data_IF_093306599072
#
_entry.id   IF_093306599072
#
_cell.length_a   1.000
_cell.length_b   1.000
_cell.length_c   1.000
_cell.angle_alpha   90.00
_cell.angle_beta   90.00
_cell.angle_gamma   90.00
#
_symmetry.space_group_name_H-M   'P 1'
#
loop_
_entity.id
_entity.type
_entity.pdbx_description
1 polymer ?
#
# COMPACT_ATOMS: atom_id res chain seq x y z
N UNK A 1 4.84 -11.33 43.82
CA UNK A 1 5.08 -11.25 42.74
C UNK A 1 4.38 -10.61 41.98
N UNK A 2 4.52 -9.34 41.67
CA UNK A 2 3.58 -7.99 41.09
C UNK A 2 3.67 -9.17 39.68
N UNK A 3 2.00 -9.01 38.92
CA UNK A 3 1.84 -9.15 37.98
C UNK A 3 3.22 -9.18 36.38
N UNK A 4 3.52 -7.53 36.65
CA UNK A 4 4.00 -6.98 35.94
C UNK A 4 5.55 -7.25 36.06
N UNK A 5 5.81 -7.73 37.23
CA UNK A 5 7.57 -8.44 37.46
C UNK A 5 7.47 -9.71 36.56
N UNK A 6 6.47 -10.57 36.44
CA UNK A 6 5.89 -11.97 35.83
C UNK A 6 6.63 -11.55 34.64
N UNK A 7 6.13 -10.23 33.85
CA UNK A 7 6.48 -10.12 32.57
C UNK A 7 7.30 -9.52 31.72
N UNK A 8 8.65 -8.89 33.07
CA UNK A 8 9.48 -7.87 32.70
C UNK A 8 9.12 -6.51 32.06
N UNK A 9 7.92 -5.99 32.64
CA UNK A 9 7.34 -4.62 32.33
C UNK A 9 7.67 -3.12 33.77
N UNK A 10 8.60 -2.84 32.99
CA UNK A 10 8.68 -1.60 33.87
C UNK A 10 7.80 -0.67 33.44
N UNK A 11 6.82 -0.07 34.31
CA UNK A 11 6.27 1.25 34.45
C UNK A 11 7.10 2.35 34.43
N UNK A 12 6.67 3.58 33.25
CA UNK A 12 7.29 4.40 33.82
C UNK A 12 6.76 5.52 34.69
N UNK A 13 7.30 6.15 35.20
CA UNK A 13 6.90 7.15 36.32
C UNK A 13 6.67 8.06 36.05
N UNK A 14 7.62 9.00 34.68
CA UNK A 14 7.16 10.22 33.84
C UNK A 14 7.50 10.38 32.89
N UNK A 15 5.93 10.40 32.00
CA UNK A 15 5.80 9.88 30.85
C UNK A 15 5.56 11.61 29.87
N UNK A 16 6.82 12.16 29.51
CA UNK A 16 6.87 13.30 28.24
C UNK A 16 5.74 12.93 27.50
N UNK A 17 4.83 13.01 27.11
CA UNK A 17 3.71 13.49 26.29
C UNK A 17 4.65 14.04 24.93
N UNK A 18 4.25 13.52 24.21
CA UNK A 18 5.21 13.96 22.95
C UNK A 18 3.78 15.00 22.11
N UNK A 19 3.77 16.19 21.27
CA UNK A 19 3.06 16.79 20.40
C UNK A 19 3.24 16.33 19.25
N UNK A 20 2.36 15.33 18.46
CA UNK A 20 2.90 14.51 17.11
C UNK A 20 1.74 15.23 16.07
N UNK A 21 1.26 16.03 16.19
CA UNK A 21 0.24 16.58 15.72
C UNK A 21 0.72 17.06 13.85
N UNK A 22 0.24 16.02 13.08
CA UNK A 22 0.24 16.70 11.25
C UNK A 22 -0.20 17.57 11.34
N UNK A 23 0.03 18.58 9.78
CA UNK A 23 -0.14 19.26 9.61
C UNK A 23 -1.58 19.73 9.33
N UNK A 24 -2.74 18.37 9.33
CA UNK A 24 -4.08 19.40 9.60
C UNK A 24 -4.43 19.17 10.69
N UNK A 25 -3.72 19.04 11.89
CA UNK A 25 -4.05 18.67 13.18
C UNK A 25 -3.65 19.44 13.86
N UNK A 26 -2.76 20.71 13.28
CA UNK A 26 -2.51 21.83 14.00
C UNK A 26 -3.18 22.88 14.44
N UNK A 27 -4.05 22.63 14.71
CA UNK A 27 -5.54 23.99 14.64
C UNK A 27 -6.50 23.09 15.36
N UNK A 28 -6.26 21.96 15.65
CA UNK A 28 -7.37 20.99 16.36
C UNK A 28 -7.19 20.98 18.27
N UNK A 29 -7.85 21.59 18.41
CA UNK A 29 -7.87 21.63 20.05
C UNK A 29 -8.09 19.81 20.74
N UNK A 30 -9.05 18.60 20.41
CA UNK A 30 -8.85 17.41 20.92
C UNK A 30 -8.21 16.69 19.42
N UNK A 31 -8.92 16.84 18.29
CA UNK A 31 -8.68 15.63 17.41
C UNK A 31 -7.35 15.78 17.05
N UNK A 32 -6.11 15.15 17.95
CA UNK A 32 -4.77 15.38 17.56
C UNK A 32 -3.58 14.00 18.40
N UNK A 33 -2.61 14.41 17.58
CA UNK A 33 -2.16 12.56 17.97
C UNK A 33 -0.78 13.17 18.82
N UNK A 34 -1.07 12.52 19.89
CA UNK A 34 0.19 12.72 20.87
C UNK A 34 0.77 10.94 21.87
N UNK A 35 1.90 11.46 21.77
CA UNK A 35 2.87 10.72 22.63
C UNK A 35 3.69 10.18 21.36
N UNK A 36 3.90 8.82 22.17
CA UNK A 36 5.15 8.39 20.51
C UNK A 36 4.39 8.02 19.11
N UNK A 37 4.86 8.51 18.05
CA UNK A 37 4.28 8.79 16.98
C UNK A 37 3.98 7.12 16.77
N UNK A 38 2.56 6.55 16.23
CA UNK A 38 1.98 5.38 16.22
C UNK A 38 2.22 5.20 14.81
N UNK A 39 3.11 4.33 14.01
CA UNK A 39 3.26 3.70 12.84
C UNK A 39 2.13 3.09 12.10
N UNK A 40 1.36 2.99 11.12
CA UNK A 40 0.57 2.21 10.25
C UNK A 40 -0.88 2.76 10.36
N UNK A 41 -0.64 4.37 10.64
CA UNK A 41 -2.37 5.31 9.75
C UNK A 41 -2.19 5.11 8.86
N UNK A 42 -3.87 4.91 8.35
CA UNK A 42 -4.02 5.15 6.74
C UNK A 42 -4.02 6.73 6.33
N UNK A 43 -4.15 7.50 7.39
CA UNK A 43 -3.66 8.94 6.56
C UNK A 43 -2.32 8.87 6.11
N UNK A 44 -1.61 8.16 7.07
CA UNK A 44 -0.01 8.28 6.54
C UNK A 44 0.17 8.08 5.66
N UNK A 45 -0.14 6.33 5.13
CA UNK A 45 0.17 5.63 4.59
C UNK A 45 -0.81 5.98 2.82
N UNK A 46 -1.93 6.86 3.21
CA UNK A 46 -2.19 7.64 2.00
C UNK A 46 -1.66 8.58 1.38
N UNK A 47 -1.06 9.52 2.36
CA UNK A 47 0.02 10.49 1.59
C UNK A 47 0.80 9.84 1.66
N UNK A 48 1.92 9.13 1.69
CA UNK A 48 3.03 8.27 1.03
C UNK A 48 2.46 7.58 -0.21
N UNK A 49 1.32 7.12 -0.31
CA UNK A 49 0.90 6.49 -2.00
C UNK A 49 0.64 7.91 -2.54
N UNK A 50 0.24 8.98 -2.53
CA UNK A 50 -0.22 9.87 -3.04
C UNK A 50 1.51 10.79 -3.63
N UNK A 51 1.90 10.57 -2.77
CA UNK A 51 3.78 11.17 -3.03
C UNK A 51 4.36 10.36 -3.98
N UNK A 52 4.08 8.81 -3.75
CA UNK A 52 4.46 7.98 -4.52
C UNK A 52 3.44 8.00 -5.89
N UNK A 53 2.59 8.41 -6.15
CA UNK A 53 2.06 8.09 -7.37
C UNK A 53 2.42 9.39 -8.19
N UNK A 54 3.03 10.38 -7.54
CA UNK A 54 3.48 11.51 -7.98
C UNK A 54 4.81 11.81 -9.05
N UNK A 55 5.45 10.92 -7.60
CA UNK A 55 7.23 10.95 -8.09
C UNK A 55 7.62 9.46 -8.74
N UNK A 56 6.96 8.44 -8.19
CA UNK A 56 7.23 7.20 -8.37
C UNK A 56 8.29 6.55 -7.71
N UNK A 57 8.78 7.75 -6.80
CA UNK A 57 10.00 7.37 -5.89
C UNK A 57 10.24 5.78 -5.47
N UNK A 58 11.18 5.17 -5.59
CA UNK A 58 11.95 4.60 -4.98
C UNK A 58 11.94 4.04 -3.22
N UNK A 59 12.38 5.76 -3.05
CA UNK A 59 12.45 5.59 -1.58
C UNK A 59 11.26 5.97 -0.93
N UNK A 60 10.48 6.25 -1.36
CA UNK A 60 8.62 6.37 -1.18
C UNK A 60 8.19 5.19 -1.19
N UNK A 61 8.31 4.62 -2.10
CA UNK A 61 7.93 3.00 -1.91
C UNK A 61 8.64 2.45 -0.89
N UNK A 62 10.11 2.31 -0.40
CA UNK A 62 10.22 1.98 0.29
C UNK A 62 10.22 2.39 2.07
N UNK A 63 9.71 3.43 1.97
CA UNK A 63 8.62 4.15 3.26
C UNK A 63 7.45 3.35 3.33
N UNK A 64 6.27 3.11 2.09
CA UNK A 64 5.37 2.31 2.50
C UNK A 64 5.33 1.14 2.59
N UNK A 65 6.67 0.20 2.13
CA UNK A 65 7.04 -1.00 2.50
C UNK A 65 7.37 -1.20 4.04
N UNK A 66 7.94 -0.41 4.65
CA UNK A 66 8.33 -0.49 5.79
C UNK A 66 6.91 -0.27 6.87
N UNK A 67 5.92 0.05 6.64
CA UNK A 67 4.44 1.01 7.19
C UNK A 67 3.99 -0.59 6.90
N UNK A 68 3.42 -0.98 5.59
CA UNK A 68 2.35 -2.00 5.01
C UNK A 68 3.19 -2.68 3.71
N UNK A 69 3.93 -3.74 3.71
CA UNK A 69 3.60 -4.69 2.58
C UNK A 69 2.59 -4.60 1.74
N UNK A 70 1.84 -5.08 1.86
CA UNK A 70 0.19 -5.23 1.55
C UNK A 70 0.07 -4.02 0.57
N UNK A 71 0.14 -2.55 1.33
CA UNK A 71 -0.54 -1.56 0.75
C UNK A 71 0.84 -1.02 0.04
N UNK A 72 1.75 -1.19 0.16
CA UNK A 72 3.25 -1.61 -1.06
C UNK A 72 2.84 -2.07 -2.41
N UNK A 73 2.22 -3.38 -2.74
CA UNK A 73 1.93 -3.93 -3.68
C UNK A 73 0.54 -3.01 -4.33
N UNK A 74 -0.37 -2.32 -3.37
CA UNK A 74 -1.26 -1.92 -3.45
C UNK A 74 -1.47 -0.96 -4.74
N UNK A 75 -0.36 -0.58 -4.33
CA UNK A 75 0.46 1.01 -4.91
C UNK A 75 0.52 0.59 -6.17
N UNK A 76 1.48 -0.50 -6.54
CA UNK A 76 1.35 -0.75 -7.70
C UNK A 76 0.43 -0.78 -8.73
N UNK A 77 0.17 0.03 -9.59
CA UNK A 77 -1.09 -0.94 -11.19
C UNK A 77 0.22 -0.01 -12.59
N UNK A 78 0.40 -1.25 -13.27
CA UNK A 78 0.91 -0.75 -14.40
C UNK A 78 0.26 0.17 -15.26
N UNK A 79 -1.17 0.60 -15.33
CA UNK A 79 -1.86 1.50 -15.97
C UNK A 79 -1.73 3.17 -15.47
N UNK A 80 -0.94 2.85 -13.93
CA UNK A 80 -0.95 4.11 -13.46
C UNK A 80 1.27 4.35 -13.63
N UNK A 81 1.48 3.70 -13.69
CA UNK A 81 3.21 3.56 -13.68
C UNK A 81 3.46 3.17 -15.51
N UNK A 82 2.54 3.34 -16.17
CA UNK A 82 2.66 3.30 -17.93
C UNK A 82 1.37 3.85 -18.44
N UNK A 83 1.69 5.45 -18.18
CA UNK A 83 -0.06 5.99 -18.44
C UNK A 83 -0.26 6.20 -20.11
N UNK A 84 -0.39 4.89 -21.17
CA UNK A 84 -0.42 4.89 -22.27
C UNK A 84 -1.68 5.26 -22.87
N UNK A 85 -2.20 6.30 -23.88
CA UNK A 85 -2.97 6.94 -24.22
C UNK A 85 -3.14 6.57 -25.34
N UNK A 86 -4.44 6.48 -26.22
CA UNK A 86 -3.97 6.31 -27.41
C UNK A 86 -4.70 7.76 -28.29
N UNK A 87 -5.31 8.99 -27.25
CA UNK A 87 -5.48 10.42 -26.93
C UNK A 87 -3.98 11.19 -27.37
N UNK A 88 -3.33 10.99 -26.66
CA UNK A 88 -1.93 11.90 -26.97
C UNK A 88 -0.96 10.56 -28.06
N UNK A 89 -1.45 9.97 -28.12
CA UNK A 89 -0.37 8.75 -29.25
C UNK A 89 -0.95 9.81 -31.06
N UNK A 90 -2.02 10.28 -30.60
CA UNK A 90 -2.37 11.26 -31.72
C UNK A 90 -2.25 12.36 -31.80
N UNK A 91 -2.00 12.84 -30.72
CA UNK A 91 -1.60 14.35 -30.50
C UNK A 91 0.17 14.03 -30.98
N UNK A 92 0.45 13.38 -30.34
CA UNK A 92 2.33 12.62 -31.06
C UNK A 92 2.30 12.70 -32.56
N UNK A 93 1.25 12.38 -32.94
CA UNK A 93 1.33 12.00 -34.70
C UNK A 93 2.04 10.68 -35.18
N UNK A 94 1.82 9.65 -33.90
CA UNK A 94 2.10 8.42 -34.18
C UNK A 94 0.78 7.57 -34.90
N UNK A 95 1.79 6.48 -36.17
CA UNK A 95 0.98 6.22 -37.03
C UNK A 95 -0.66 5.24 -35.88
N UNK A 96 -1.93 5.06 -36.25
CA UNK A 96 -2.62 4.08 -35.50
C UNK A 96 -2.41 2.92 -35.24
N UNK A 97 -1.80 2.36 -35.90
CA UNK A 97 -0.69 0.70 -35.73
C UNK A 97 -0.10 0.73 -35.06
N UNK A 98 1.15 1.69 -34.76
CA UNK A 98 1.95 1.83 -33.79
C UNK A 98 1.35 2.33 -32.62
N UNK A 99 0.80 3.26 -32.16
CA UNK A 99 -0.18 3.15 -31.39
C UNK A 99 -1.07 2.37 -30.41
N UNK A 100 -1.20 1.25 -31.64
CA UNK A 100 -1.75 -0.05 -31.26
C UNK A 100 -0.71 -1.31 -30.84
N UNK A 101 0.24 -1.53 -31.57
CA UNK A 101 1.55 -1.92 -31.30
C UNK A 101 1.58 -1.68 -29.70
N UNK A 102 2.18 -0.12 -29.85
CA UNK A 102 2.61 -0.03 -28.25
C UNK A 102 1.52 -0.36 -26.97
N UNK A 103 0.50 -0.30 -27.26
CA UNK A 103 -0.79 -0.17 -26.68
C UNK A 103 -0.62 -1.86 -26.28
N UNK A 104 -0.28 -3.28 -27.34
CA UNK A 104 -0.56 -4.41 -27.27
C UNK A 104 0.61 -4.90 -25.91
N UNK A 105 1.89 -3.78 -26.25
CA UNK A 105 3.05 -4.69 -25.51
C UNK A 105 2.59 -4.09 -24.15
N UNK A 106 1.81 -2.63 -23.84
CA UNK A 106 2.09 -2.58 -22.23
C UNK A 106 0.72 -3.41 -22.06
N UNK A 107 -0.45 -3.56 -23.09
CA UNK A 107 -1.37 -4.73 -22.36
C UNK A 107 -0.92 -6.15 -22.31
N UNK A 108 0.53 -6.44 -22.18
CA UNK A 108 1.15 -7.70 -21.96
C UNK A 108 1.59 -8.16 -20.31
N UNK A 109 2.20 -6.30 -20.15
CA UNK A 109 2.30 -6.57 -18.42
C UNK A 109 1.49 -6.93 -17.66
N UNK A 110 2.07 -7.62 -16.66
CA UNK A 110 0.70 -7.83 -15.05
C UNK A 110 0.55 -6.61 -14.76
N UNK A 111 -0.69 -6.30 -13.70
CA UNK A 111 -0.97 -5.36 -13.58
C UNK A 111 -0.14 -5.35 -11.85
N UNK A 112 0.64 -6.23 -11.45
CA UNK A 112 1.20 -6.30 -10.20
C UNK A 112 2.45 -7.19 -10.41
N UNK A 113 3.91 -6.98 -10.01
CA UNK A 113 4.77 -8.37 -10.04
C UNK A 113 4.47 -9.22 -10.00
N UNK A 114 4.99 -10.44 -10.62
CA UNK A 114 4.76 -11.73 -10.93
C UNK A 114 4.96 -12.14 -9.20
N UNK A 115 6.12 -12.35 -8.81
CA UNK A 115 5.95 -12.17 -7.11
C UNK A 115 5.86 -11.16 -6.45
N UNK A 116 5.42 -11.99 -4.68
CA UNK A 116 5.48 -10.32 -4.02
C UNK A 116 6.53 -10.21 -2.86
N UNK A 117 7.64 -9.88 -3.25
CA UNK A 117 8.58 -9.69 -2.32
C UNK A 117 9.36 -8.18 -2.41
N UNK A 118 9.82 -6.93 -1.45
CA UNK A 118 10.43 -6.23 -1.75
C UNK A 118 10.92 -5.56 -3.11
N UNK A 119 12.06 -6.52 -3.43
CA UNK A 119 13.35 -6.48 -4.36
C UNK A 119 12.38 -6.35 -5.86
N UNK A 120 11.56 -7.29 -5.82
CA UNK A 120 10.54 -7.32 -6.84
C UNK A 120 9.34 -6.13 -7.18
N UNK A 121 9.00 -6.08 -6.22
CA UNK A 121 8.43 -4.64 -6.17
C UNK A 121 9.05 -2.89 -6.89
N UNK A 122 10.26 -3.04 -6.00
CA UNK A 122 11.49 -2.24 -6.77
C UNK A 122 11.59 -2.07 -7.99
N UNK A 123 11.85 -3.38 -8.46
CA UNK A 123 12.33 -3.79 -9.38
C UNK A 123 11.07 -3.63 -10.78
N UNK A 124 9.50 -4.21 -10.52
CA UNK A 124 8.89 -3.59 -11.17
C UNK A 124 8.55 -2.61 -11.75
N UNK A 125 8.81 -1.50 -10.45
CA UNK A 125 8.92 -0.04 -11.07
C UNK A 125 9.85 0.29 -11.56
N UNK A 126 11.02 -0.03 -11.80
CA UNK A 126 11.73 0.36 -12.41
C UNK A 126 12.03 0.11 -13.90
N UNK A 127 11.50 -1.39 -14.17
CA UNK A 127 11.00 -1.81 -15.49
C UNK A 127 9.95 -1.31 -16.06
N UNK A 128 9.04 -0.83 -15.42
CA UNK A 128 7.42 -0.41 -15.81
C UNK A 128 8.13 1.44 -16.23
N UNK A 129 9.20 2.27 -15.50
CA UNK A 129 9.95 3.25 -16.14
C UNK A 129 10.49 3.10 -17.63
N UNK A 130 11.35 2.06 -17.43
CA UNK A 130 12.67 1.82 -18.36
C UNK A 130 11.53 1.54 -19.61
N UNK A 131 10.24 0.98 -19.93
CA UNK A 131 9.57 0.40 -20.60
C UNK A 131 8.55 1.79 -21.25
N UNK A 132 8.15 2.42 -20.30
CA UNK A 132 7.24 4.08 -20.51
C UNK A 132 8.28 5.28 -21.33
N UNK A 133 9.39 4.62 -20.99
CA UNK A 133 10.95 5.96 -21.66
C UNK A 133 11.08 5.23 -22.75
N UNK A 134 11.30 3.84 -23.42
CA UNK A 134 11.60 3.40 -24.19
C UNK A 134 10.43 3.15 -25.26
N UNK A 135 9.43 3.19 -25.05
CA UNK A 135 7.91 3.21 -25.49
C UNK A 135 8.23 4.31 -26.49
N UNK A 136 8.44 5.93 -26.09
CA UNK A 136 8.38 7.22 -26.44
C UNK A 136 9.17 7.30 -27.60
N UNK A 137 10.68 6.79 -27.65
CA UNK A 137 11.31 6.69 -29.02
C UNK A 137 10.75 5.66 -30.32
N UNK A 138 9.85 4.97 -30.14
CA UNK A 138 8.81 4.19 -30.92
C UNK A 138 8.07 4.60 -31.92
N UNK A 139 8.06 5.04 -32.90
CA UNK A 139 7.02 5.80 -34.29
C UNK A 139 7.14 4.91 -35.47
N UNK A 140 7.59 4.03 -35.87
CA UNK A 140 7.34 3.29 -36.88
C UNK A 140 7.24 1.91 -36.17
N UNK A 141 6.85 0.72 -37.25
CA UNK A 141 6.54 -0.82 -36.70
C UNK A 141 7.74 -1.89 -36.30
N UNK A 142 8.88 -1.48 -37.36
CA UNK A 142 9.98 -1.70 -37.35
C UNK A 142 10.96 -1.46 -35.95
N UNK A 143 10.59 -0.50 -35.78
CA UNK A 143 11.28 0.24 -34.17
C UNK A 143 10.77 -0.40 -33.31
N UNK A 144 9.32 -1.06 -32.94
CA UNK A 144 8.38 -1.89 -32.26
C UNK A 144 9.60 -3.00 -32.26
N UNK A 145 9.54 -3.64 -33.59
CA UNK A 145 10.45 -5.23 -33.72
C UNK A 145 11.21 -5.12 -32.68
N UNK A 146 12.43 -4.48 -33.33
CA UNK A 146 13.59 -4.29 -32.52
C UNK A 146 13.58 -3.46 -30.81
N UNK A 147 12.58 -2.75 -30.42
CA UNK A 147 12.79 -2.97 -29.20
C UNK A 147 12.31 -4.39 -28.12
N UNK A 148 11.23 -4.61 -28.76
CA UNK A 148 10.39 -5.84 -28.38
C UNK A 148 11.49 -7.56 -28.49
N UNK A 149 12.72 -7.32 -29.64
CA UNK A 149 13.66 -7.54 -29.77
C UNK A 149 14.80 -7.85 -29.13
N UNK A 150 15.32 -6.35 -28.53
CA UNK A 150 16.34 -6.14 -27.87
C UNK A 150 15.77 -6.70 -26.22
N UNK A 151 15.01 -6.51 -25.58
CA UNK A 151 14.32 -6.72 -24.61
C UNK A 151 14.75 -8.46 -24.13
N UNK A 152 14.17 -9.16 -25.45
CA UNK A 152 14.20 -10.76 -25.73
C UNK A 152 15.87 -11.43 -25.75
N UNK A 153 16.56 -10.80 -26.36
CA UNK A 153 18.00 -10.84 -26.22
C UNK A 153 18.58 -10.38 -24.93
N UNK A 154 17.99 -9.43 -24.09
CA UNK A 154 19.04 -9.38 -22.93
C UNK A 154 18.64 -10.01 -21.73
N UNK A 155 17.00 -10.30 -21.76
CA UNK A 155 16.68 -11.79 -20.48
C UNK A 155 17.20 -12.85 -21.39
N UNK A 156 17.71 -13.54 -22.73
CA UNK A 156 18.28 -14.33 -22.76
C UNK A 156 19.71 -14.18 -22.24
N UNK A 157 20.69 -13.48 -22.86
CA UNK A 157 21.79 -13.09 -21.78
C UNK A 157 21.94 -13.32 -20.43
N UNK A 158 21.23 -12.77 -20.18
CA UNK A 158 21.13 -12.48 -18.55
C UNK A 158 21.10 -14.03 -17.85
N UNK A 159 19.88 -14.93 -18.66
CA UNK A 159 19.80 -16.31 -18.06
C UNK A 159 21.18 -16.72 -18.34
N UNK A 160 21.37 -16.73 -19.94
CA UNK A 160 22.70 -17.47 -20.07
C UNK A 160 23.76 -17.32 -19.08
N UNK A 161 24.18 -16.18 -18.66
CA UNK A 161 25.43 -15.61 -17.63
C UNK A 161 24.79 -16.36 -16.20
N UNK A 162 23.72 -16.23 -15.68
CA UNK A 162 23.09 -17.10 -14.56
C UNK A 162 23.65 -18.18 -14.72
N UNK A 163 23.26 -18.70 -15.44
CA UNK A 163 23.15 -20.69 -15.67
C UNK A 163 24.85 -21.16 -15.74
N UNK A 164 25.10 -20.39 -16.36
CA UNK A 164 27.14 -20.39 -16.39
C UNK A 164 27.58 -20.24 -15.02
N UNK A 165 27.00 -19.04 -14.36
CA UNK A 165 27.61 -18.82 -13.00
C UNK A 165 27.61 -20.05 -11.66
N UNK A 166 26.10 -20.35 -11.80
CA UNK A 166 25.66 -21.15 -10.57
C UNK A 166 25.16 -22.38 -11.05
N UNK A 167 25.20 -22.93 -12.16
CA UNK A 167 24.96 -24.10 -12.01
C UNK A 167 23.83 -25.03 -11.66
N UNK A 168 22.48 -24.44 -12.13
CA UNK A 168 21.57 -24.51 -11.99
C UNK A 168 20.88 -25.50 -12.32
N UNK A 169 19.85 -26.16 -11.74
CA UNK A 169 19.65 -27.07 -12.47
C UNK A 169 17.81 -27.04 -12.48
N UNK A 170 17.11 -26.19 -11.78
CA UNK A 170 15.65 -25.81 -11.72
C UNK A 170 14.95 -25.06 -13.35
N UNK A 171 14.32 -25.14 -14.10
CA UNK A 171 13.44 -24.70 -14.90
C UNK A 171 13.05 -22.81 -14.69
N UNK A 172 13.70 -22.58 -15.60
CA UNK A 172 13.28 -21.20 -16.17
C UNK A 172 11.97 -20.50 -15.50
N UNK A 173 10.98 -21.55 -15.51
CA UNK A 173 9.84 -20.48 -15.07
C UNK A 173 9.60 -20.88 -13.27
N UNK A 174 10.10 -22.12 -12.57
CA UNK A 174 10.65 -22.19 -11.01
C UNK A 174 11.73 -21.46 -10.58
N UNK A 175 12.14 -20.96 -11.33
CA UNK A 175 13.37 -19.71 -11.22
C UNK A 175 12.53 -18.36 -10.85
N UNK A 176 11.75 -18.00 -11.85
CA UNK A 176 11.08 -16.51 -11.60
C UNK A 176 10.13 -16.36 -10.81
N UNK A 177 9.47 -17.58 -10.50
CA UNK A 177 8.19 -17.90 -9.38
C UNK A 177 8.75 -17.97 -8.17
N UNK A 178 9.78 -18.82 -8.04
CA UNK A 178 10.33 -19.12 -6.67
C UNK A 178 11.52 -18.17 -6.07
N UNK A 179 12.55 -18.54 -6.78
CA UNK A 179 13.81 -17.90 -6.88
C UNK A 179 14.04 -16.50 -7.22
N UNK A 180 13.72 -15.36 -7.47
CA UNK A 180 13.49 -14.48 -7.86
C UNK A 180 14.34 -13.64 -7.31
N UNK A 181 14.68 -12.90 -6.59
CA UNK A 181 15.10 -12.74 -5.31
C UNK A 181 17.18 -13.01 -5.22
N UNK A 182 16.89 -14.26 -5.43
CA UNK A 182 18.41 -15.07 -5.48
C UNK A 182 19.44 -14.73 -6.74
N UNK A 183 18.56 -14.59 -7.95
CA UNK A 183 19.15 -14.34 -9.27
C UNK A 183 18.80 -13.21 -9.78
N UNK A 184 18.43 -12.32 -9.24
CA UNK A 184 18.04 -10.69 -10.07
C UNK A 184 19.45 -9.72 -10.04
N UNK A 185 20.19 -10.42 -9.44
CA UNK A 185 21.88 -9.52 -10.12
C UNK A 185 22.17 -9.05 -11.34
N UNK A 186 21.70 -9.92 -12.20
CA UNK A 186 21.93 -9.67 -13.63
C UNK A 186 21.04 -8.81 -14.54
N UNK A 187 21.78 -8.15 -15.08
CA UNK A 187 21.59 -7.49 -16.20
C UNK A 187 19.92 -7.59 -17.13
N UNK A 188 18.83 -7.55 -17.57
CA UNK A 188 17.64 -7.98 -18.33
C UNK A 188 16.79 -8.85 -17.16
N UNK A 189 17.12 -9.25 -16.24
CA UNK A 189 16.40 -10.09 -15.16
C UNK A 189 15.06 -9.51 -14.82
N UNK A 190 15.34 -7.85 -14.58
CA UNK A 190 14.46 -7.21 -14.04
C UNK A 190 13.43 -7.03 -14.61
N UNK A 191 13.21 -7.24 -16.08
CA UNK A 191 12.12 -7.80 -17.15
C UNK A 191 11.05 -8.73 -17.00
N UNK A 192 11.34 -9.72 -16.41
CA UNK A 192 11.22 -10.73 -15.90
C UNK A 192 9.54 -10.60 -14.90
N UNK A 193 10.02 -9.59 -13.84
CA UNK A 193 9.06 -8.98 -12.95
C UNK A 193 7.77 -8.02 -13.45
N UNK A 194 7.44 -8.04 -15.25
CA UNK A 194 6.33 -8.04 -15.82
C UNK A 194 5.32 -8.84 -16.20
N UNK A 195 6.04 -10.10 -16.11
CA UNK A 195 4.92 -10.96 -15.79
C UNK A 195 4.68 -12.37 -17.31
N UNK A 196 4.85 -13.43 -17.42
CA UNK A 196 5.02 -14.36 -18.73
C UNK A 196 4.49 -13.86 -19.72
N UNK A 197 3.80 -13.21 -19.90
CA UNK A 197 2.59 -12.64 -21.28
C UNK A 197 3.73 -11.74 -22.06
N UNK A 198 4.16 -10.53 -21.43
CA UNK A 198 5.49 -9.93 -21.71
C UNK A 198 7.15 -10.73 -21.73
N UNK A 199 7.08 -11.19 -20.76
CA UNK A 199 8.12 -12.74 -21.13
C UNK A 199 8.16 -13.31 -22.53
N UNK A 200 6.83 -13.90 -22.72
CA UNK A 200 6.62 -14.82 -23.98
C UNK A 200 6.54 -13.64 -25.07
N UNK A 201 5.93 -12.46 -25.10
CA UNK A 201 5.90 -11.85 -26.37
C UNK A 201 7.75 -11.11 -26.71
N UNK A 202 8.35 -10.74 -25.59
CA UNK A 202 9.66 -10.58 -26.29
C UNK A 202 10.60 -11.31 -26.67
N UNK A 203 10.63 -12.66 -26.05
CA UNK A 203 11.29 -14.46 -26.31
C UNK A 203 10.82 -14.97 -27.38
N UNK A 204 9.13 -15.06 -27.68
CA UNK A 204 8.76 -15.80 -28.81
C UNK A 204 8.67 -15.33 -30.31
N UNK A 205 9.56 -15.50 -31.00
CA UNK A 205 8.96 -15.16 -32.45
C UNK A 205 7.97 -15.19 -33.28
N UNK A 206 7.05 -16.36 -32.25
CA UNK A 206 5.40 -16.18 -33.24
C UNK A 206 4.99 -15.60 -32.46
N UNK A 207 4.95 -15.43 -31.35
CA UNK A 207 4.21 -14.56 -30.38
C UNK A 207 4.35 -13.19 -30.76
N UNK A 208 5.53 -12.45 -31.20
CA UNK A 208 5.96 -11.10 -32.00
C UNK A 208 4.98 -10.79 -33.50
N UNK A 209 5.06 -12.27 -33.81
CA UNK A 209 4.14 -12.21 -35.30
C UNK A 209 2.96 -12.15 -35.34
N UNK A 210 2.36 -13.55 -34.13
CA UNK A 210 1.12 -13.21 -33.93
C UNK A 210 0.55 -11.28 -33.60
N UNK A 211 1.13 -10.65 -32.81
CA UNK A 211 0.78 -10.02 -32.22
C UNK A 211 1.38 -8.76 -33.50
N UNK A 212 1.90 -8.56 -34.53
CA UNK A 212 2.08 -7.60 -35.42
C UNK A 212 1.21 -7.82 -36.80
N UNK A 213 0.79 -9.20 -36.77
CA UNK A 213 -0.46 -9.40 -37.80
C UNK A 213 -2.07 -8.77 -37.11
N UNK A 214 -1.76 -8.97 -35.96
CA UNK A 214 -3.32 -8.38 -35.20
C UNK A 214 -3.36 -6.95 -36.03
N UNK A 215 -2.77 -6.29 -36.43
CA UNK A 215 -2.73 -5.24 -36.38
C UNK A 215 -1.81 -4.63 -38.01
N UNK A 216 -1.96 -5.81 -38.74
CA UNK A 216 -1.67 -5.73 -40.16
C UNK A 216 -2.29 -5.29 -41.26
N UNK A 217 -3.99 -4.85 -40.80
CA UNK A 217 -5.11 -4.34 -41.64
C UNK A 217 -4.87 -2.95 -41.72
N UNK A 218 -5.82 -2.12 -41.60
CA UNK A 218 -5.76 -0.64 -41.96
C UNK A 218 -6.75 -0.28 -40.07
N UNK A 219 -5.97 0.13 -39.77
CA UNK A 219 -6.05 0.83 -37.80
C UNK A 219 -6.33 2.33 -38.64
N UNK A 220 -8.00 2.48 -38.17
CA UNK A 220 -8.14 4.51 -38.06
C UNK A 220 -8.00 4.59 -36.57
N UNK A 221 -7.96 5.29 -36.26
CA UNK A 221 -8.34 5.90 -34.96
C UNK A 221 -9.67 6.01 -34.21
N UNK A 222 -11.04 5.84 -35.00
CA UNK A 222 -11.92 5.83 -34.52
C UNK A 222 -12.22 4.59 -34.09
N UNK A 223 -11.59 3.40 -34.52
CA UNK A 223 -11.73 1.76 -34.22
C UNK A 223 -10.99 2.23 -32.65
N UNK A 224 -9.58 2.94 -32.25
CA UNK A 224 -8.95 2.63 -30.99
C UNK A 224 -9.80 3.59 -29.95
N UNK A 225 -10.75 4.68 -30.06
CA UNK A 225 -11.01 5.66 -29.12
C UNK A 225 -12.22 5.65 -28.97
N UNK A 226 -13.05 4.26 -29.68
CA UNK A 226 -14.12 3.95 -28.90
C UNK A 226 -14.54 3.30 -28.33
N UNK A 227 -14.93 3.56 -26.62
CA UNK A 227 -15.23 3.14 -25.48
C UNK A 227 -16.47 1.96 -25.46
N UNK A 228 -16.12 1.04 -25.34
CA UNK A 228 -17.14 0.02 -24.63
C UNK A 228 -17.94 0.38 -23.40
N UNK A 229 -19.09 0.71 -23.20
CA UNK A 229 -19.71 1.12 -22.18
C UNK A 229 -20.21 -0.75 -21.50
N UNK A 230 -19.02 -0.74 -20.18
CA UNK A 230 -19.33 -1.82 -19.72
C UNK A 230 -20.02 -1.74 -18.08
N UNK A 231 -21.40 -2.04 -18.12
CA UNK A 231 -22.50 -1.66 -17.53
C UNK A 231 -22.33 -2.60 -15.79
N UNK A 232 -21.76 -1.56 -14.71
CA UNK A 232 -21.62 -2.59 -13.40
C UNK A 232 -22.71 -2.47 -12.70
N UNK A 233 -23.03 -3.80 -12.21
CA UNK A 233 -23.58 -4.03 -11.22
C UNK A 233 -23.90 -3.45 -9.93
N UNK A 234 -24.95 -2.27 -9.04
CA UNK A 234 -24.31 -2.24 -7.87
C UNK A 234 -24.47 -3.29 -6.79
N UNK A 235 -24.10 -3.37 -6.27
CA UNK A 235 -23.99 -4.53 -4.71
C UNK A 235 -25.11 -4.09 -4.39
N UNK A 236 -25.25 -5.06 -2.98
CA UNK A 236 -26.58 -5.06 -2.38
C UNK A 236 -25.99 -4.55 -0.82
N UNK A 237 -27.15 -3.44 -0.14
CA UNK A 237 -27.00 -2.65 0.69
C UNK A 237 -26.07 -3.56 2.03
N UNK A 238 -25.30 -2.75 2.58
CA UNK A 238 -24.73 -3.81 3.68
C UNK A 238 -25.52 -3.91 5.05
N UNK A 239 -25.36 -4.43 5.99
CA UNK A 239 -26.27 -4.44 7.27
C UNK A 239 -25.68 -3.70 8.41
N UNK A 240 -26.42 -2.90 9.20
CA UNK A 240 -26.17 -1.76 10.18
C UNK A 240 -26.18 -1.73 11.12
N UNK A 241 -25.34 -1.25 12.31
CA UNK A 241 -26.13 -1.65 13.62
C UNK A 241 -26.43 -0.59 14.03
N UNK A 242 -27.54 -0.79 14.79
CA UNK A 242 -28.23 0.14 15.37
C UNK A 242 -28.08 0.20 17.20
N UNK A 243 -27.03 1.76 17.15
CA UNK A 243 -26.25 2.12 18.36
C UNK A 243 -28.12 2.96 19.06
N UNK A 244 -28.09 2.67 20.44
CA UNK A 244 -28.92 4.05 21.21
C UNK A 244 -28.84 5.29 21.29
N UNK A 245 -29.38 6.38 21.35
CA UNK A 245 -29.52 7.50 21.40
C UNK A 245 -28.29 8.48 21.97
N UNK A 246 -28.55 7.57 23.32
CA UNK A 246 -27.52 8.22 24.18
C UNK A 246 -26.76 7.53 24.90
N UNK A 247 -25.46 7.18 25.42
CA UNK A 247 -24.92 6.01 25.95
C UNK A 247 -24.80 6.76 27.97
N UNK A 248 -25.04 5.93 28.68
CA UNK A 248 -24.99 6.19 29.98
C UNK A 248 -23.95 4.77 30.80
N UNK A 249 -23.03 5.37 31.46
CA UNK A 249 -22.31 4.52 31.87
C UNK A 249 -22.51 4.58 33.33
N UNK A 250 -22.86 2.84 33.58
CA UNK A 250 -23.01 2.19 34.79
C UNK A 250 -21.75 1.82 35.99
N UNK A 251 -21.22 2.76 36.98
CA UNK A 251 -20.40 3.00 37.72
C UNK A 251 -20.01 3.65 38.51
N UNK A 252 -18.87 3.71 39.74
CA UNK A 252 -18.25 4.21 40.40
C UNK A 252 -18.10 5.74 39.53
N UNK A 253 -18.01 6.71 40.18
CA UNK A 253 -17.39 8.33 39.52
C UNK A 253 -15.85 8.00 39.50
N UNK A 254 -15.28 8.16 38.31
CA UNK A 254 -14.02 8.48 37.86
C UNK A 254 -13.57 9.69 37.22
N UNK A 255 -12.46 10.26 37.88
CA UNK A 255 -11.32 11.15 36.91
C UNK A 255 -11.88 10.95 35.16
N UNK A 256 -12.14 11.59 34.62
CA UNK A 256 -12.42 11.75 32.96
C UNK A 256 -11.06 12.87 32.76
N UNK A 257 -10.42 11.85 31.16
CA UNK A 257 -9.26 12.92 30.34
C UNK A 257 -9.83 14.07 30.07
N UNK A 258 -9.59 14.79 29.69
CA UNK A 258 -10.21 16.16 29.08
C UNK A 258 -9.44 16.47 27.31
N UNK A 259 -7.92 16.10 28.03
CA UNK A 259 -7.46 16.23 26.67
C UNK A 259 -6.73 14.71 26.20
N UNK A 260 -6.35 14.82 24.99
CA UNK A 260 -5.75 13.57 24.41
C UNK A 260 -4.41 12.91 25.56
N UNK A 261 -3.84 13.98 25.62
CA UNK A 261 -2.51 13.68 26.72
C UNK A 261 -2.96 13.20 28.40
N UNK A 262 -3.94 13.57 28.56
CA UNK A 262 -4.56 12.77 29.85
C UNK A 262 -5.04 11.32 29.48
N UNK A 263 -4.98 11.12 28.50
CA UNK A 263 -5.17 10.02 28.56
C UNK A 263 -4.19 9.16 28.43
N UNK A 264 -3.02 9.29 27.97
CA UNK A 264 -1.83 8.57 27.82
C UNK A 264 -1.41 8.68 28.77
N UNK A 265 -1.20 9.32 29.81
CA UNK A 265 -0.98 9.89 31.32
C UNK A 265 -1.17 9.22 31.79
N UNK A 266 -2.53 9.29 32.37
CA UNK A 266 -3.86 8.19 32.96
C UNK A 266 -3.52 6.87 32.97
N UNK A 267 -3.11 6.45 31.74
CA UNK A 267 -3.18 5.19 31.61
C UNK A 267 -2.43 4.58 30.86
N UNK A 268 -1.30 5.13 31.08
CA UNK A 268 0.51 4.53 30.50
C UNK A 268 0.52 4.53 29.38
N UNK A 269 -0.09 4.85 28.29
CA UNK A 269 -0.53 4.59 27.06
C UNK A 269 1.02 4.66 26.00
N UNK A 270 1.66 4.08 25.21
CA UNK A 270 2.81 4.72 24.48
C UNK A 270 2.02 5.67 23.54
N UNK A 271 0.82 5.95 22.98
CA UNK A 271 0.05 7.42 22.83
C UNK A 271 -0.70 7.29 21.74
N UNK A 272 -1.72 8.39 21.73
CA UNK A 272 -2.99 8.77 21.08
C UNK A 272 -2.89 9.03 19.93
N UNK A 273 -3.86 7.92 19.03
CA UNK A 273 -4.10 8.81 17.30
C UNK A 273 -5.58 9.01 16.90
N UNK A 274 -6.00 9.67 16.41
CA UNK A 274 -6.80 10.50 15.27
C UNK A 274 -6.62 10.11 14.22
N UNK A 275 -7.88 9.91 13.39
CA UNK A 275 -7.88 9.59 12.06
C UNK A 275 -8.45 10.69 11.33
N UNK A 276 -8.64 11.63 10.69
CA UNK A 276 -9.02 12.88 9.69
C UNK A 276 -10.16 12.80 9.94
N UNK A 277 -11.18 11.92 9.98
CA UNK A 277 -12.58 11.94 9.92
C UNK A 277 -13.38 12.39 11.37
N UNK A 278 -12.42 12.27 11.99
CA UNK A 278 -12.34 12.37 13.82
C UNK A 278 -12.61 13.99 14.14
N UNK A 279 -14.16 14.20 14.16
CA UNK A 279 -14.33 15.61 14.50
C UNK A 279 -13.85 16.45 16.09
N UNK A 280 -13.81 17.62 15.82
CA UNK A 280 -13.57 18.17 17.55
C UNK A 280 -14.47 17.88 18.63
N UNK A 281 -15.38 17.48 18.00
CA UNK A 281 -16.87 17.00 19.38
C UNK A 281 -16.57 15.81 18.88
N UNK A 282 -16.57 14.63 18.12
CA UNK A 282 -16.15 13.56 18.20
C UNK A 282 -15.01 12.50 19.10
N UNK A 283 -13.94 13.48 18.74
CA UNK A 283 -13.02 13.68 19.41
C UNK A 283 -13.02 13.75 21.30
N UNK A 284 -14.20 14.70 21.70
CA UNK A 284 -14.05 15.14 22.68
C UNK A 284 -14.59 14.08 23.29
N UNK A 285 -16.13 13.58 22.57
CA UNK A 285 -16.51 12.46 23.07
C UNK A 285 -15.83 11.05 23.45
N UNK A 286 -14.89 10.50 22.43
CA UNK A 286 -14.19 9.46 22.53
C UNK A 286 -12.79 9.85 23.29
N UNK A 287 -12.49 10.79 24.06
CA UNK A 287 -11.49 10.78 24.96
C UNK A 287 -12.52 10.55 26.15
N UNK A 288 -13.87 11.16 26.55
CA UNK A 288 -14.64 11.02 27.65
C UNK A 288 -15.12 9.28 27.77
N UNK A 289 -15.23 8.90 26.92
CA UNK A 289 -15.59 7.45 27.15
C UNK A 289 -14.37 6.19 26.99
N UNK A 290 -13.95 6.79 26.41
CA UNK A 290 -12.40 5.43 26.54
C UNK A 290 -12.07 5.87 27.79
N UNK A 291 -11.66 6.96 28.41
CA UNK A 291 -10.77 7.09 29.71
C UNK A 291 -12.06 6.72 30.83
N UNK A 292 -13.14 6.34 30.85
CA UNK A 292 -13.82 6.06 31.00
C UNK A 292 -14.00 3.98 31.43
N UNK A 293 -14.10 3.87 29.84
CA UNK A 293 -14.13 2.44 29.72
C UNK A 293 -12.41 2.05 30.06
N UNK A 294 -11.77 2.42 30.46
CA UNK A 294 -10.16 1.96 30.80
C UNK A 294 -9.79 2.12 32.20
N UNK A 295 -10.78 2.92 33.24
CA UNK A 295 -10.50 2.90 34.65
C UNK A 295 -11.31 1.32 34.95
N UNK A 296 -12.66 1.70 33.99
CA UNK A 296 -13.37 -0.16 34.48
C UNK A 296 -12.73 -1.08 33.99
N UNK A 297 -11.72 -1.19 32.79
CA UNK A 297 -11.06 -2.10 33.29
C UNK A 297 -9.55 -2.49 33.66
N UNK A 298 -9.28 -1.44 34.47
CA UNK A 298 -8.40 -0.98 35.65
C UNK A 298 -8.68 -1.76 36.71
N UNK A 299 -10.16 -1.51 36.89
CA UNK A 299 -10.90 -1.73 38.36
C UNK A 299 -11.08 -3.62 38.10
N UNK A 300 -11.59 -3.99 36.97
CA UNK A 300 -12.13 -5.02 37.00
C UNK A 300 -10.92 -6.37 36.75
N UNK A 301 -9.38 -5.40 36.27
CA UNK A 301 -8.22 -6.62 36.46
C UNK A 301 -7.84 -5.89 38.19
N UNK A 302 -8.32 -5.43 39.14
CA UNK A 302 -7.76 -5.28 40.00
C UNK A 302 -6.29 -4.00 40.17
N UNK A 303 -5.99 -3.20 39.09
CA UNK A 303 -4.39 -3.23 38.47
C UNK A 303 -4.93 -1.40 38.68
N UNK A 304 -3.88 -0.95 38.77
CA UNK A 304 -3.29 0.94 38.71
C UNK A 304 -4.07 1.53 37.12
N UNK A 305 -4.65 2.10 37.00
CA UNK A 305 -5.21 2.71 35.94
C UNK A 305 -3.65 3.05 34.77
N UNK A 306 -2.77 3.50 35.54
CA UNK A 306 -1.48 3.64 34.81
C UNK A 306 -0.60 2.19 34.17
N UNK A 307 -1.25 1.16 34.66
CA UNK A 307 -0.74 -0.17 33.88
C UNK A 307 -1.57 -0.82 32.82
N UNK A 308 -2.63 -0.37 32.60
CA UNK A 308 -3.13 -0.36 31.40
C UNK A 308 -2.59 -0.65 30.08
N UNK A 309 -1.61 0.48 29.69
CA UNK A 309 -0.83 0.87 28.68
C UNK A 309 0.12 0.25 28.38
N UNK A 310 0.89 -1.39 29.53
CA UNK A 310 1.88 -2.29 29.58
C UNK A 310 2.91 -1.53 29.38
N UNK A 311 3.48 -0.42 30.72
CA UNK A 311 4.32 0.23 30.58
C UNK A 311 4.96 0.94 29.04
N UNK A 312 4.22 1.58 28.58
CA UNK A 312 4.34 2.33 27.28
C UNK A 312 4.22 1.51 26.38
N UNK A 313 4.20 0.33 26.27
CA UNK A 313 3.97 -0.80 24.73
C UNK A 313 2.78 -0.31 24.15
N UNK A 314 1.80 -0.26 24.45
CA UNK A 314 0.28 -0.23 24.29
C UNK A 314 -0.08 0.91 23.29
N UNK A 315 -0.40 1.25 22.19
CA UNK A 315 -1.24 2.34 21.70
C UNK A 315 -2.72 2.30 21.33
N UNK A 316 -3.36 3.32 21.58
CA UNK A 316 -4.67 3.87 21.29
C UNK A 316 -4.86 4.44 20.13
N UNK A 317 -5.35 4.23 18.75
CA UNK A 317 -6.08 4.84 17.86
C UNK A 317 -7.61 5.05 17.55
N UNK A 318 -8.06 6.13 17.60
CA UNK A 318 -9.46 6.35 17.23
C UNK A 318 -9.94 6.66 15.35
N UNK A 319 -10.43 5.68 14.69
CA UNK A 319 -10.40 6.37 13.52
C UNK A 319 -9.37 6.01 12.61
N UNK A 320 -8.27 6.01 13.09
CA UNK A 320 -7.06 5.95 12.46
C UNK A 320 -6.47 4.62 11.59
N UNK A 321 -7.18 3.92 11.45
CA UNK A 321 -6.68 2.06 10.92
C UNK A 321 -7.66 1.75 10.34
N UNK A 322 -8.77 1.91 10.99
CA UNK A 322 -10.02 1.04 10.43
C UNK A 322 -10.10 0.64 8.94
N UNK A 323 -10.12 -0.41 8.36
CA UNK A 323 -10.89 -0.93 7.26
C UNK A 323 -11.53 -2.16 7.57
N UNK A 324 -12.93 -2.31 6.91
CA UNK A 324 -14.28 -2.96 6.50
C UNK A 324 -14.54 -2.95 7.86
N UNK A 325 -15.72 -3.97 8.33
CA UNK A 325 -16.85 -4.51 8.60
C UNK A 325 -16.33 -4.47 10.70
N UNK A 326 -14.93 -4.36 10.78
CA UNK A 326 -14.53 -4.86 12.03
C UNK A 326 -14.92 -3.40 13.36
N UNK A 327 -15.92 -3.47 14.40
CA UNK A 327 -15.51 -2.16 14.89
C UNK A 327 -14.69 -1.43 15.78
N UNK A 328 -13.41 -2.74 16.25
CA UNK A 328 -12.63 -2.38 16.81
C UNK A 328 -11.62 -3.57 16.47
N UNK A 329 -9.88 -3.76 16.52
CA UNK A 329 -9.51 -4.37 16.47
C UNK A 329 -7.87 -4.33 16.98
N UNK A 330 -7.02 -4.76 17.32
CA UNK A 330 -5.52 -5.05 17.59
C UNK A 330 -4.92 -5.45 16.39
N UNK A 331 -3.98 -4.77 16.22
CA UNK A 331 -2.35 -4.56 16.06
C UNK A 331 -1.50 -5.49 16.31
N UNK A 332 -1.11 -6.59 16.66
CA UNK A 332 0.25 -7.15 17.43
C UNK A 332 1.49 -6.54 17.04
N UNK A 333 1.41 -6.44 15.52
CA UNK A 333 3.10 -5.67 15.22
C UNK A 333 3.23 -4.50 15.34
N UNK A 334 2.29 -2.92 15.46
CA UNK A 334 2.68 -1.96 16.62
C UNK A 334 2.47 -2.05 17.61
N UNK A 335 1.40 -3.07 18.17
CA UNK A 335 0.72 -2.92 19.54
C UNK A 335 -0.04 -1.79 19.64
N UNK A 336 -1.07 -1.29 18.67
CA UNK A 336 -2.08 -0.65 18.67
C UNK A 336 -3.26 -1.37 18.97
N UNK A 337 -4.37 -0.97 19.76
CA UNK A 337 -5.86 -1.30 19.64
C UNK A 337 -6.58 0.07 18.98
N UNK A 338 -7.10 -0.24 18.06
CA UNK A 338 -8.22 0.55 17.50
C UNK A 338 -9.68 0.74 17.29
N UNK A 339 -10.46 1.84 17.83
CA UNK A 339 -11.71 1.86 17.53
C UNK A 339 -11.84 2.46 16.27
N UNK A 340 -12.81 1.58 15.21
CA UNK A 340 -13.24 2.09 13.83
C UNK A 340 -14.32 2.96 14.20
N UNK A 341 -14.29 4.02 12.95
CA UNK A 341 -15.23 4.57 13.03
C UNK A 341 -16.83 3.97 13.12
N UNK A 342 -17.60 3.90 13.55
CA UNK A 342 -19.09 3.50 13.40
C UNK A 342 -19.62 3.73 11.85
N UNK A 343 -20.39 3.15 11.16
CA UNK A 343 -20.30 2.52 9.78
C UNK A 343 -21.94 3.55 9.82
#
# INVERSE_FOLDING_TARGET
MNLFELFDLEVRENIIVQDVRTDKQVRNRYSYDVGEKLVGAKKELRALKESFLVSFSLEVLAEIEKESPVEALNALDRNTLIPFSFELEKENNIPARVAKLKQLLVGRIDKKPIVDTPTARKLYVQACRRIWHDIQSVHTSEQWIDLVGSYGKEMKNGWYAFKRDKNVTYTFKRMVEEYFDEFVDADGMELLILGKKFISLCTNSKSINSTYLRVSHELTWNDLLTKKVTTRKKSAVAWSRKLPDTLQRKGPEVEFATQPEDVVTMFGLKGMQFGHYCTEQYAKEHIEHVSEALHDVARILGIPPKYIGLGGRLGLAIGARGSGNALAHYEPSTQVINLTRDN
#
